data_IF_779587943641
#
_entry.id   IF_779587943641
#
_cell.length_a   1.000
_cell.length_b   1.000
_cell.length_c   1.000
_cell.angle_alpha   90.00
_cell.angle_beta   90.00
_cell.angle_gamma   90.00
#
_symmetry.space_group_name_H-M   'P 1'
#
loop_
_entity.id
_entity.type
_entity.pdbx_description
1 polymer ?
#
# COMPACT_ATOMS: atom_id res chain seq x y z
N UNK A 1 -25.43 -12.38 -3.30
CA UNK A 1 -24.56 -12.04 -4.46
C UNK A 1 -23.61 -11.55 -2.63
N UNK A 2 -22.43 -11.85 -2.48
CA UNK A 2 -21.71 -11.50 -0.98
C UNK A 2 -20.60 -11.51 -1.49
N UNK A 3 -19.68 -10.06 -1.59
CA UNK A 3 -18.48 -9.81 -1.69
C UNK A 3 -17.10 -9.70 -0.97
N UNK A 4 -16.27 -10.13 -0.68
CA UNK A 4 -15.42 -10.26 0.31
C UNK A 4 -14.20 -8.96 -0.94
N UNK A 5 -14.15 -7.89 0.27
CA UNK A 5 -13.15 -6.61 -0.36
C UNK A 5 -11.94 -6.37 0.69
N UNK A 6 -10.88 -6.83 0.14
CA UNK A 6 -9.71 -6.88 0.71
C UNK A 6 -9.17 -5.44 0.81
N UNK A 7 -9.15 -4.65 2.07
CA UNK A 7 -9.23 -3.40 2.18
C UNK A 7 -7.92 -2.80 2.54
N UNK A 8 -7.78 -1.55 3.09
CA UNK A 8 -6.81 -0.61 4.09
C UNK A 8 -6.22 0.07 2.91
N UNK A 9 -7.01 0.71 2.00
CA UNK A 9 -6.64 1.71 1.27
C UNK A 9 -7.77 2.95 0.94
N UNK A 10 -7.89 4.03 0.35
CA UNK A 10 -8.97 4.90 0.24
C UNK A 10 -9.99 4.59 -0.47
N UNK A 11 -9.30 3.70 -1.73
CA UNK A 11 -10.73 2.78 -2.89
C UNK A 11 -11.06 2.00 -2.29
N UNK A 12 -10.79 1.35 -1.44
CA UNK A 12 -11.34 0.18 -0.53
C UNK A 12 -12.26 0.72 0.08
N UNK A 13 -12.17 2.09 0.68
CA UNK A 13 -13.62 2.46 1.38
C UNK A 13 -14.43 2.76 0.60
N UNK A 14 -14.14 3.19 -0.52
CA UNK A 14 -15.19 4.36 -1.60
C UNK A 14 -15.36 3.28 -2.11
N UNK A 15 -15.16 2.09 -2.61
CA UNK A 15 -15.81 0.73 -3.33
C UNK A 15 -16.68 0.00 -2.54
N UNK A 16 -16.20 0.10 -1.05
CA UNK A 16 -17.98 -0.44 0.15
C UNK A 16 -18.60 0.97 -0.22
N UNK A 17 -18.67 1.82 0.22
CA UNK A 17 -19.82 3.12 0.26
C UNK A 17 -20.16 2.85 -1.00
N UNK A 18 -19.54 2.66 -2.54
CA UNK A 18 -20.47 2.36 -3.66
C UNK A 18 -21.10 0.83 -3.99
N UNK A 19 -20.72 0.26 -3.36
CA UNK A 19 -21.84 -0.90 -3.01
C UNK A 19 -22.78 -1.60 -2.46
N UNK A 20 -22.28 -0.85 -1.17
CA UNK A 20 -23.81 -0.62 0.09
C UNK A 20 -24.86 0.33 0.08
N UNK A 21 -26.00 0.20 0.15
CA UNK A 21 -26.28 -1.76 0.61
C UNK A 21 -26.49 -2.63 -0.45
N UNK A 22 -26.04 -1.73 -1.79
CA UNK A 22 -27.12 -2.69 -2.86
C UNK A 22 -26.26 -4.17 -3.04
N UNK A 23 -25.20 -4.51 -2.48
CA UNK A 23 -24.60 -5.91 -2.39
C UNK A 23 -23.64 -6.32 -0.81
N UNK A 24 -24.52 -7.40 -0.68
CA UNK A 24 -23.47 -7.80 1.13
C UNK A 24 -22.11 -7.57 0.60
N UNK A 25 -21.15 -6.50 1.31
CA UNK A 25 -19.71 -6.13 1.16
C UNK A 25 -19.29 -6.50 2.58
N UNK A 26 -18.63 -7.48 2.77
CA UNK A 26 -17.56 -7.63 4.23
C UNK A 26 -16.11 -7.48 3.48
N UNK A 27 -15.46 -5.73 4.48
CA UNK A 27 -14.69 -5.42 4.02
C UNK A 27 -13.43 -6.13 5.20
N UNK A 28 -12.18 -6.60 4.58
CA UNK A 28 -11.53 -7.05 5.56
C UNK A 28 -9.86 -6.35 5.50
N UNK A 29 -9.74 -6.07 6.62
CA UNK A 29 -8.71 -4.92 7.32
C UNK A 29 -7.50 -6.06 7.95
N UNK A 30 -6.18 -5.40 7.98
CA UNK A 30 -5.16 -6.35 8.00
C UNK A 30 -4.73 -6.15 9.51
N UNK A 31 -5.10 -5.33 10.41
CA UNK A 31 -5.03 -4.91 11.79
C UNK A 31 -3.69 -4.38 11.45
N UNK A 32 -3.21 -3.76 10.70
CA UNK A 32 -1.83 -3.21 11.28
C UNK A 32 -1.68 -1.48 11.48
N UNK A 33 -2.77 -1.13 11.98
CA UNK A 33 -3.23 0.67 11.79
C UNK A 33 -4.49 0.37 13.68
N UNK A 34 -3.93 1.53 14.30
CA UNK A 34 -4.39 0.95 15.85
C UNK A 34 -5.90 2.03 14.99
N UNK A 35 -7.05 2.07 15.45
CA UNK A 35 -8.09 2.76 14.92
C UNK A 35 -8.68 3.34 13.67
N UNK A 36 -8.73 2.12 13.04
CA UNK A 36 -8.44 2.22 11.56
C UNK A 36 -10.09 3.09 11.36
N UNK A 37 -10.29 3.93 9.71
CA UNK A 37 -11.59 4.54 9.85
C UNK A 37 -12.24 3.22 8.75
N UNK A 38 -12.96 2.67 9.37
CA UNK A 38 -13.69 1.87 9.16
C UNK A 38 -14.81 2.63 7.61
N UNK A 39 -14.69 1.11 6.74
CA UNK A 39 -15.64 1.24 5.82
C UNK A 39 -16.99 1.14 6.44
N UNK A 40 -17.91 1.31 5.25
CA UNK A 40 -19.81 0.65 5.90
C UNK A 40 -19.65 -0.81 5.51
N UNK A 41 -20.44 -1.02 5.90
CA UNK A 41 -21.06 -2.55 5.84
C UNK A 41 -20.29 -3.67 7.08
N UNK A 42 -20.36 -4.90 7.03
CA UNK A 42 -19.73 -5.49 7.32
C UNK A 42 -17.96 -5.47 7.69
N UNK A 43 -16.93 -5.49 8.75
CA UNK A 43 -16.19 -5.33 9.04
C UNK A 43 -15.27 -7.01 9.62
N UNK A 44 -14.23 -7.46 8.86
CA UNK A 44 -13.47 -8.07 9.66
C UNK A 44 -11.67 -7.50 9.68
N UNK A 45 -11.85 -7.85 10.86
CA UNK A 45 -9.63 -7.57 11.35
C UNK A 45 -9.05 -8.74 11.58
N UNK A 46 -7.90 -8.75 10.95
CA UNK A 46 -7.19 -9.53 11.11
C UNK A 46 -6.77 -11.06 10.13
N UNK A 47 -5.62 -11.63 9.55
CA UNK A 47 -5.46 -12.14 9.18
C UNK A 47 -5.76 -13.33 8.28
N UNK A 48 -5.86 -14.03 7.27
CA UNK A 48 -6.67 -15.48 7.17
C UNK A 48 -6.03 -16.48 7.66
N UNK A 49 -5.01 -16.77 7.52
CA UNK A 49 -4.13 -17.95 8.09
C UNK A 49 -3.18 -18.72 6.65
N UNK A 50 -2.72 -17.66 5.83
CA UNK A 50 -2.13 -17.75 4.37
C UNK A 50 -3.25 -17.98 3.74
N UNK A 51 -2.95 -18.79 2.56
CA UNK A 51 -3.30 -19.65 1.62
C UNK A 51 -4.96 -20.27 1.59
N UNK A 52 -4.82 -21.58 2.83
CA UNK A 52 -5.81 -21.86 3.08
C UNK A 52 -6.72 -21.27 4.15
N UNK A 53 -6.45 -20.82 4.63
CA UNK A 53 -7.32 -20.47 5.58
C UNK A 53 -8.19 -19.14 4.94
N UNK A 54 -7.72 -18.33 4.17
CA UNK A 54 -8.18 -17.78 3.16
C UNK A 54 -9.34 -18.71 2.37
N UNK A 55 -9.02 -19.78 1.84
CA UNK A 55 -9.96 -20.43 1.12
C UNK A 55 -11.08 -20.90 1.51
N UNK A 56 -10.85 -21.74 3.25
CA UNK A 56 -12.04 -22.25 4.00
C UNK A 56 -12.78 -21.14 4.82
N UNK A 57 -12.34 -19.94 5.23
CA UNK A 57 -12.80 -18.94 4.89
C UNK A 57 -14.12 -18.44 4.05
N UNK A 58 -13.21 -18.22 2.59
CA UNK A 58 -14.22 -18.11 1.69
C UNK A 58 -15.63 -18.73 1.35
N UNK A 59 -15.16 -20.13 1.66
CA UNK A 59 -16.28 -20.76 1.46
C UNK A 59 -16.95 -20.90 2.84
N UNK A 60 -16.98 -21.23 3.90
CA UNK A 60 -17.68 -20.69 5.38
C UNK A 60 -19.02 -19.32 5.28
N UNK A 61 -17.99 -18.35 4.18
CA UNK A 61 -18.68 -16.63 4.13
C UNK A 61 -19.48 -17.31 3.17
N UNK A 62 -19.45 -18.18 2.12
CA UNK A 62 -20.47 -18.67 1.11
C UNK A 62 -20.07 -16.71 -0.15
N UNK A 63 -18.90 -16.65 0.20
CA UNK A 63 -18.33 -15.63 -0.96
C UNK A 63 -18.24 -15.61 -2.43
N UNK A 64 -19.01 -15.13 -2.92
CA UNK A 64 -19.19 -15.10 -4.30
C UNK A 64 -18.24 -14.58 -5.18
N UNK A 65 -17.62 -13.35 -4.83
CA UNK A 65 -16.15 -13.05 -5.90
C UNK A 65 -15.62 -11.91 -4.52
N UNK A 66 -13.96 -11.33 -5.16
CA UNK A 66 -13.22 -11.06 -4.21
C UNK A 66 -12.92 -10.12 -5.09
N UNK A 67 -12.93 -8.81 -4.07
CA UNK A 67 -12.09 -7.40 -5.03
C UNK A 67 -10.87 -7.20 -3.82
N UNK A 68 -9.88 -7.13 -4.25
CA UNK A 68 -8.48 -7.00 -3.78
C UNK A 68 -7.91 -5.02 -4.02
N UNK A 69 -8.79 -4.53 -3.14
CA UNK A 69 -7.96 -3.12 -2.79
C UNK A 69 -7.40 -2.85 -1.71
N UNK A 70 -6.33 -3.95 -1.45
CA UNK A 70 -5.31 -3.65 -0.65
C UNK A 70 -4.02 -2.44 -1.28
N UNK A 71 -3.43 -2.18 -0.22
CA UNK A 71 -1.96 -1.28 -1.23
C UNK A 71 -1.41 -1.90 -2.31
N UNK A 72 -0.59 -1.48 -3.10
CA UNK A 72 -0.49 -1.90 -4.07
C UNK A 72 1.06 -2.87 -4.25
N UNK A 73 1.17 -2.46 -2.29
CA UNK A 73 2.80 -3.04 -1.86
C UNK A 73 2.32 -4.05 -0.83
N UNK A 74 1.03 -4.77 -0.75
CA UNK A 74 0.79 -5.77 -0.28
C UNK A 74 1.08 -7.12 -0.86
N UNK A 75 1.62 -7.29 -1.77
CA UNK A 75 1.80 -8.41 -2.96
C UNK A 75 1.53 -9.63 -2.14
N UNK A 76 1.69 -9.88 -0.75
CA UNK A 76 1.83 -11.35 0.01
C UNK A 76 0.32 -11.46 -0.24
N UNK A 77 -0.59 -10.64 0.59
CA UNK A 77 -2.24 -10.91 0.73
C UNK A 77 -2.80 -10.97 -0.87
N UNK A 78 -2.39 -10.01 -2.11
CA UNK A 78 -2.69 -10.19 -3.13
C UNK A 78 -2.04 -11.62 -3.69
N UNK A 79 -0.95 -11.95 -3.52
CA UNK A 79 -0.45 -13.40 -3.99
C UNK A 79 -1.55 -14.84 -3.34
N UNK A 80 -1.60 -14.34 -2.02
CA UNK A 80 -2.43 -15.65 -1.59
C UNK A 80 -4.21 -15.24 -1.76
N UNK A 81 -4.54 -14.29 -2.49
CA UNK A 81 -6.36 -13.84 -2.92
C UNK A 81 -6.34 -14.42 -4.33
N UNK A 82 -5.19 -14.22 -5.35
CA UNK A 82 -4.82 -14.52 -6.42
C UNK A 82 -5.28 -16.39 -6.38
N UNK A 83 -4.30 -17.09 -5.80
CA UNK A 83 -4.07 -18.57 -5.43
C UNK A 83 -5.29 -19.06 -4.89
N UNK A 84 -6.17 -18.48 -3.73
CA UNK A 84 -7.21 -18.97 -2.82
C UNK A 84 -8.53 -19.19 -3.64
N UNK A 85 -8.71 -17.87 -4.58
CA UNK A 85 -9.83 -17.45 -5.43
C UNK A 85 -9.87 -18.28 -6.75
N UNK A 86 -8.73 -18.55 -7.25
CA UNK A 86 -7.97 -19.44 -8.29
C UNK A 86 -8.51 -20.93 -8.36
N UNK A 87 -7.98 -21.23 -7.11
CA UNK A 87 -8.24 -22.43 -6.25
C UNK A 87 -9.78 -23.07 -6.11
N UNK A 88 -10.46 -22.00 -5.64
CA UNK A 88 -11.75 -21.83 -5.43
C UNK A 88 -12.60 -21.46 -6.34
N UNK A 89 -12.13 -21.25 -7.61
CA UNK A 89 -12.77 -20.66 -8.83
C UNK A 89 -13.94 -19.75 -8.44
N UNK A 90 -13.43 -19.04 -7.74
CA UNK A 90 -14.00 -17.61 -7.33
C UNK A 90 -13.33 -16.21 -8.31
N UNK A 91 -14.52 -15.40 -8.96
CA UNK A 91 -13.88 -14.47 -9.44
C UNK A 91 -13.41 -13.74 -8.35
N UNK A 92 -12.02 -12.86 -8.86
CA UNK A 92 -10.92 -12.19 -8.20
C UNK A 92 -10.46 -10.99 -9.16
N UNK A 93 -10.67 -9.44 -8.62
CA UNK A 93 -9.90 -8.50 -9.35
C UNK A 93 -9.36 -7.46 -8.21
N UNK A 94 -8.16 -6.78 -8.72
CA UNK A 94 -7.48 -6.27 -8.26
C UNK A 94 -7.78 -4.51 -8.83
N UNK A 95 -8.33 -3.98 -7.63
CA UNK A 95 -8.41 -2.71 -7.56
C UNK A 95 -7.07 -1.87 -7.38
N UNK A 96 -6.48 -0.99 -8.07
CA UNK A 96 -5.36 -0.16 -7.68
C UNK A 96 -5.44 0.58 -8.51
N UNK A 97 -5.27 2.00 -8.18
CA UNK A 97 -5.03 2.89 -8.58
C UNK A 97 -3.77 3.31 -9.68
N UNK A 98 -3.68 4.18 -10.51
CA UNK A 98 -2.41 4.08 -11.61
C UNK A 98 -0.79 4.90 -10.87
N UNK A 99 0.05 4.11 -11.53
CA UNK A 99 1.25 4.24 -10.45
C UNK A 99 1.65 5.88 -10.75
N UNK A 100 2.68 6.62 -9.83
CA UNK A 100 2.67 7.78 -10.73
C UNK A 100 3.64 7.63 -11.83
N UNK A 101 4.04 8.99 -12.40
CA UNK A 101 4.92 8.95 -13.01
C UNK A 101 6.35 9.30 -12.40
N UNK A 102 7.56 8.13 -12.68
CA UNK A 102 8.99 8.50 -12.05
C UNK A 102 9.76 9.60 -12.29
N UNK A 103 9.52 10.53 -13.66
CA UNK A 103 10.15 11.40 -13.70
C UNK A 103 11.69 11.10 -13.54
N UNK A 104 12.49 12.04 -13.08
CA UNK A 104 13.53 12.44 -13.02
C UNK A 104 14.33 10.64 -11.70
N UNK A 105 13.11 10.23 -10.78
CA UNK A 105 13.45 9.38 -9.75
C UNK A 105 14.29 8.27 -10.01
N UNK A 106 15.83 7.67 -9.28
CA UNK A 106 16.38 6.66 -9.05
C UNK A 106 15.31 5.31 -9.16
N UNK A 107 14.69 4.87 -9.82
CA UNK A 107 13.20 3.31 -9.81
C UNK A 107 14.93 2.11 -9.46
N UNK A 108 13.74 1.57 -8.27
CA UNK A 108 14.62 0.45 -7.62
C UNK A 108 14.05 -0.66 -7.30
N UNK A 109 14.27 -1.93 -7.94
CA UNK A 109 12.85 -2.88 -7.79
C UNK A 109 12.23 -3.57 -5.92
N UNK A 110 13.52 -3.33 -5.33
CA UNK A 110 12.79 -3.40 -4.01
C UNK A 110 13.66 -2.21 -2.85
N UNK A 111 13.15 -2.49 -1.54
CA UNK A 111 13.56 -1.57 -0.88
C UNK A 111 14.78 -1.90 -0.17
N UNK A 112 15.72 -3.41 -0.37
CA UNK A 112 16.85 -3.40 -0.60
C UNK A 112 17.70 -2.70 -2.03
N UNK A 113 17.62 -2.94 -2.59
CA UNK A 113 18.16 -1.69 -3.89
C UNK A 113 17.80 -0.26 -3.35
N UNK A 114 16.79 0.24 -2.50
CA UNK A 114 16.96 1.23 -2.10
C UNK A 114 17.97 1.74 -1.04
N UNK A 115 18.21 1.17 0.09
CA UNK A 115 19.54 0.93 0.78
C UNK A 115 20.81 0.92 -0.16
N UNK A 116 20.95 -0.23 -1.15
CA UNK A 116 22.08 0.06 -1.75
C UNK A 116 22.22 1.53 -2.61
N UNK A 117 21.22 2.11 -3.28
CA UNK A 117 21.03 3.15 -3.70
C UNK A 117 21.82 4.11 -3.29
N UNK A 118 21.04 4.54 -1.62
CA UNK A 118 20.88 5.28 -0.94
C UNK A 118 22.80 5.01 -0.06
N UNK A 119 23.29 4.30 -0.52
CA UNK A 119 24.89 3.92 0.23
C UNK A 119 25.59 4.40 -1.28
N UNK A 120 25.31 3.67 -1.80
CA UNK A 120 25.78 4.12 -3.59
C UNK A 120 25.99 5.59 -3.80
N UNK A 121 24.79 6.08 -3.72
CA UNK A 121 24.95 7.75 -3.65
C UNK A 121 25.83 8.49 -2.30
N UNK A 122 25.83 7.87 -1.35
CA UNK A 122 26.92 8.64 -0.20
C UNK A 122 24.83 9.15 0.48
N UNK A 123 24.32 9.39 0.27
CA UNK A 123 23.08 10.23 0.95
C UNK A 123 23.44 10.09 2.30
N UNK A 124 23.17 11.50 2.99
CA UNK A 124 23.90 11.20 4.88
C UNK A 124 22.17 11.39 5.24
N UNK A 125 20.93 11.95 4.70
CA UNK A 125 19.91 12.14 5.44
C UNK A 125 18.59 11.99 4.44
N UNK A 126 18.13 10.84 4.78
CA UNK A 126 17.70 9.98 4.47
C UNK A 126 15.87 10.25 4.67
N UNK A 127 14.80 10.88 3.76
CA UNK A 127 13.55 10.69 4.23
C UNK A 127 13.26 9.41 3.99
N UNK A 128 12.48 8.31 4.51
CA UNK A 128 12.03 7.12 4.56
C UNK A 128 10.48 7.49 4.57
N UNK A 129 9.53 6.46 3.54
CA UNK A 129 8.29 7.23 3.36
C UNK A 129 8.11 5.67 3.07
N UNK A 130 8.66 4.37 3.16
CA UNK A 130 8.24 3.35 2.46
C UNK A 130 7.34 2.29 3.88
N UNK A 131 7.03 3.31 4.73
CA UNK A 131 6.42 2.93 5.89
C UNK A 131 6.94 2.13 6.98
N UNK A 132 6.09 0.99 7.85
CA UNK A 132 6.96 0.18 8.59
C UNK A 132 7.95 -0.99 8.21
N UNK A 133 7.29 -1.45 7.19
CA UNK A 133 8.30 -2.95 7.24
C UNK A 133 9.13 -2.38 5.76
N UNK A 134 9.49 -1.73 5.61
CA UNK A 134 10.48 -1.28 4.34
C UNK A 134 11.69 -0.86 5.40
N UNK A 135 12.14 -0.32 6.90
CA UNK A 135 12.82 0.09 7.61
C UNK A 135 13.86 -0.95 7.86
N UNK A 136 13.39 -2.41 7.34
CA UNK A 136 14.24 -3.36 7.62
C UNK A 136 15.43 -3.36 6.64
N UNK A 137 15.14 -2.82 5.49
CA UNK A 137 16.39 -2.96 4.45
C UNK A 137 17.54 -1.94 4.93
N UNK A 138 16.91 -0.80 5.87
CA UNK A 138 18.70 0.38 5.93
C UNK A 138 18.74 0.09 7.10
N UNK A 139 19.02 -1.00 8.09
CA UNK A 139 19.34 -1.49 9.29
C UNK A 139 20.73 -0.97 9.27
N UNK A 140 21.17 -2.12 8.32
CA UNK A 140 23.26 -1.65 8.49
C UNK A 140 23.33 -0.49 7.85
N UNK A 141 22.75 0.44 7.16
CA UNK A 141 23.17 1.32 6.60
C UNK A 141 23.61 2.62 7.71
N UNK A 142 24.67 3.80 7.19
CA UNK A 142 25.39 4.90 8.26
C UNK A 142 24.63 5.87 8.07
N UNK A 143 23.34 5.83 6.88
CA UNK A 143 22.85 7.45 6.94
C UNK A 143 22.12 7.75 8.24
N UNK A 144 21.65 8.57 8.59
CA UNK A 144 20.77 9.26 9.19
C UNK A 144 19.14 9.03 8.15
N UNK A 145 18.52 8.34 9.48
CA UNK A 145 16.97 8.29 8.54
C UNK A 145 15.75 9.31 9.12
N UNK A 146 15.18 9.66 8.50
CA UNK A 146 13.66 10.68 9.05
C UNK A 146 12.53 9.24 8.67
N UNK A 147 12.12 8.49 9.10
CA UNK A 147 11.30 7.24 9.27
C UNK A 147 9.86 8.01 9.20
N UNK A 148 8.81 8.08 8.57
CA UNK A 148 7.60 8.22 8.56
C UNK A 148 6.82 6.94 8.37
N UNK A 149 6.07 6.66 9.21
CA UNK A 149 5.38 5.60 9.29
C UNK A 149 3.80 6.00 10.14
N UNK A 150 2.26 5.74 10.09
CA UNK A 150 1.70 5.52 10.78
C UNK A 150 1.24 5.04 11.96
N UNK A 151 2.09 3.27 12.27
CA UNK A 151 2.37 2.77 13.25
C UNK A 151 3.99 2.82 13.44
N UNK A 152 4.11 3.09 14.61
CA UNK A 152 5.70 2.80 15.01
C UNK A 152 5.75 0.77 14.29
N UNK A 153 7.53 1.53 13.47
CA UNK A 153 7.85 -0.71 13.26
C UNK A 153 8.52 -0.93 14.54
N UNK A 154 8.95 -2.04 14.14
CA UNK A 154 9.33 -3.09 15.32
C UNK A 154 10.74 -2.87 15.35
N UNK A 155 11.40 -2.18 16.97
CA UNK A 155 12.37 -1.96 17.38
C UNK A 155 13.44 -2.64 16.53
N UNK A 156 13.38 -3.87 15.87
CA UNK A 156 14.82 -4.45 16.04
C UNK A 156 14.51 -4.52 14.33
N UNK A 157 13.92 -3.78 13.75
CA UNK A 157 13.49 -2.93 12.22
C UNK A 157 14.17 -2.22 11.79
N UNK A 158 14.75 -0.82 13.28
CA UNK A 158 15.22 0.20 12.50
C UNK A 158 16.72 0.37 12.62
N UNK A 159 16.71 1.35 11.38
CA UNK A 159 18.31 1.56 11.05
C UNK A 159 19.01 2.52 12.85
N UNK A 160 20.58 2.34 12.71
CA UNK A 160 21.31 2.57 13.77
C UNK A 160 20.58 4.47 14.39
N UNK A 161 20.84 5.23 13.00
CA UNK A 161 20.63 6.25 13.14
C UNK A 161 19.08 7.38 12.84
N UNK A 162 18.56 7.08 13.70
CA UNK A 162 16.52 7.46 13.02
C UNK A 162 16.38 8.64 13.85
N UNK A 163 15.44 8.34 13.68
CA UNK A 163 14.58 9.44 13.93
C UNK A 163 12.43 9.43 13.71
N UNK A 164 11.55 8.56 14.07
CA UNK A 164 10.43 8.31 13.82
C UNK A 164 9.43 9.91 13.73
N UNK A 165 8.75 10.04 12.53
CA UNK A 165 8.07 11.12 12.34
C UNK A 165 6.32 10.03 12.40
N UNK A 166 5.23 9.95 13.44
CA UNK A 166 4.10 9.00 13.25
C UNK A 166 3.51 9.88 12.89
N UNK A 167 2.93 10.16 11.85
CA UNK A 167 1.61 10.91 11.35
C UNK A 167 0.82 9.83 10.20
N UNK A 168 -0.45 10.12 9.87
CA UNK A 168 -1.29 9.28 9.53
C UNK A 168 -1.95 11.01 8.19
N UNK A 169 -1.79 10.55 7.21
CA UNK A 169 -2.03 11.73 5.91
C UNK A 169 -3.24 11.81 5.86
N UNK A 170 -4.67 13.00 4.85
CA UNK A 170 -3.49 13.42 3.75
C UNK A 170 -2.54 14.36 4.48
N UNK A 171 -1.24 14.24 3.12
CA UNK A 171 0.13 14.70 3.59
C UNK A 171 -0.05 16.34 2.40
N UNK A 172 0.41 17.74 3.23
CA UNK A 172 0.36 18.83 2.51
C UNK A 172 1.48 19.40 1.91
N UNK A 173 1.66 19.79 0.39
CA UNK A 173 2.75 20.29 0.22
C UNK A 173 3.72 21.11 0.93
N UNK A 174 2.99 22.05 1.67
CA UNK A 174 3.90 22.86 2.21
C UNK A 174 4.56 21.91 3.83
N UNK A 175 3.45 21.42 4.52
CA UNK A 175 4.61 20.40 5.51
C UNK A 175 5.55 19.46 4.92
N UNK A 176 5.33 18.96 3.80
CA UNK A 176 6.75 18.35 3.20
C UNK A 176 7.70 19.18 2.98
N UNK A 177 7.91 20.09 2.57
CA UNK A 177 8.87 21.36 2.01
C UNK A 177 9.27 21.52 3.55
N UNK A 178 8.55 22.10 4.50
CA UNK A 178 9.30 22.74 5.85
C UNK A 178 9.89 20.81 6.66
N UNK A 179 9.37 19.68 6.36
CA UNK A 179 9.86 18.54 6.95
C UNK A 179 11.25 18.44 6.06
N UNK A 180 11.07 18.63 4.71
CA UNK A 180 12.31 18.36 4.02
C UNK A 180 13.65 19.17 4.40
N UNK A 181 13.25 20.55 4.40
CA UNK A 181 14.28 21.74 5.26
C UNK A 181 14.63 21.43 6.50
N UNK A 182 13.54 21.61 7.53
CA UNK A 182 14.30 22.01 8.89
C UNK A 182 15.09 20.16 8.90
N UNK A 183 14.94 19.16 8.70
CA UNK A 183 15.23 17.96 8.48
C UNK A 183 16.92 17.73 7.79
N UNK A 184 16.73 18.74 6.83
CA UNK A 184 17.62 18.89 5.53
C UNK A 184 18.03 17.67 5.10
N UNK A 185 17.22 17.08 4.41
CA UNK A 185 17.25 15.98 3.87
C UNK A 185 17.62 16.53 2.60
N UNK A 186 18.57 15.43 1.95
CA UNK A 186 18.78 14.93 1.17
C UNK A 186 19.06 13.91 -0.15
N UNK A 187 18.14 13.25 0.23
CA UNK A 187 17.44 12.15 -0.85
C UNK A 187 15.71 11.65 0.29
N UNK A 188 14.67 11.54 -0.82
CA UNK A 188 13.75 10.87 -0.56
C UNK A 188 13.94 9.58 -0.90
N UNK A 189 13.58 8.48 -0.12
CA UNK A 189 13.33 6.79 -0.45
C UNK A 189 11.59 6.91 0.15
N UNK A 190 11.16 6.63 -1.30
CA UNK A 190 9.67 6.25 -1.28
C UNK A 190 9.29 4.90 -1.91
N UNK A 191 7.81 4.62 -2.08
CA UNK A 191 7.00 3.16 -2.55
C UNK A 191 6.16 4.52 -4.06
N UNK A 192 6.20 3.69 -5.06
CA UNK A 192 5.51 4.25 -6.21
C UNK A 192 4.12 3.63 -5.56
N UNK A 193 3.24 4.06 -4.62
CA UNK A 193 2.16 3.74 -4.67
C UNK A 193 0.80 4.26 -5.37
N UNK A 194 1.03 5.98 -6.11
CA UNK A 194 0.29 6.24 -6.99
C UNK A 194 -0.56 6.72 -5.85
N UNK A 195 -1.51 7.68 -6.22
CA UNK A 195 -2.47 8.29 -5.95
C UNK A 195 -2.29 9.49 -5.11
N UNK A 196 -3.06 10.63 -4.96
CA UNK A 196 -2.99 11.97 -4.30
C UNK A 196 -2.80 12.16 -3.28
N UNK A 197 -3.35 11.46 -2.26
CA UNK A 197 -2.86 11.47 -0.99
C UNK A 197 -1.40 11.61 -0.22
N UNK A 198 -0.30 10.95 -1.38
CA UNK A 198 0.81 10.93 -0.60
C UNK A 198 1.79 11.70 -1.76
N UNK A 199 1.45 12.24 -2.61
CA UNK A 199 2.21 12.43 -3.66
C UNK A 199 2.77 13.67 -3.31
N UNK A 200 2.41 14.95 -2.61
CA UNK A 200 3.01 16.01 -2.18
C UNK A 200 4.52 15.75 -1.72
N UNK A 201 5.01 14.65 -1.10
CA UNK A 201 6.42 14.22 -1.18
C UNK A 201 7.46 14.65 -2.49
N UNK A 202 6.67 14.34 -3.18
CA UNK A 202 7.61 14.23 -4.51
C UNK A 202 7.92 15.58 -4.88
N UNK A 203 5.87 16.22 -5.50
CA UNK A 203 6.59 17.33 -5.50
C UNK A 203 7.29 18.59 -4.71
N UNK A 204 7.27 18.35 -3.38
CA UNK A 204 8.39 18.73 -2.00
C UNK A 204 10.08 18.61 -2.51
N UNK A 205 9.72 17.20 -2.74
CA UNK A 205 11.23 16.57 -3.40
C UNK A 205 11.90 17.63 -4.58
N UNK A 206 11.05 17.61 -5.63
CA UNK A 206 11.06 18.18 -7.11
C UNK A 206 11.58 19.87 -6.92
N UNK A 207 10.69 20.59 -5.69
CA UNK A 207 10.79 22.25 -5.41
C UNK A 207 11.99 22.24 -4.77
N UNK A 208 12.79 21.22 -3.83
CA UNK A 208 13.83 21.55 -3.27
C UNK A 208 15.19 20.74 -4.02
N UNK A 209 14.95 20.13 -5.26
CA UNK A 209 16.22 19.55 -5.78
C UNK A 209 16.54 18.39 -4.85
N UNK A 210 15.73 17.62 -4.68
CA UNK A 210 15.90 16.50 -3.47
C UNK A 210 15.44 15.42 -4.43
N UNK A 211 16.80 14.41 -4.17
CA UNK A 211 16.92 13.08 -5.64
C UNK A 211 15.85 12.12 -4.76
N UNK A 212 15.29 11.74 -5.47
CA UNK A 212 13.92 10.52 -4.96
C UNK A 212 14.46 9.63 -5.52
N UNK A 213 14.90 8.07 -4.52
CA UNK A 213 15.00 7.00 -4.73
C UNK A 213 13.66 6.13 -4.69
N UNK A 214 13.08 5.47 -5.88
CA UNK A 214 11.61 5.35 -6.00
C UNK A 214 11.67 3.64 -6.17
N UNK A 215 10.98 3.06 -5.34
CA UNK A 215 10.51 1.48 -5.45
C UNK A 215 9.67 1.56 -6.05
N UNK A 216 9.88 0.47 -6.81
CA UNK A 216 8.64 0.05 -8.15
C UNK A 216 7.44 -0.55 -7.32
N UNK A 217 6.67 -1.04 -7.76
CA UNK A 217 5.07 -1.54 -7.46
C UNK A 217 6.04 -3.27 -7.45
N UNK A 218 5.75 -4.08 -6.72
CA UNK A 218 5.55 -5.55 -6.86
C UNK A 218 4.95 -5.94 -8.23
N UNK A 219 5.11 -6.61 -9.37
CA UNK A 219 4.63 -7.17 -10.46
C UNK A 219 3.32 -7.81 -9.63
N UNK A 220 1.80 -8.15 -10.43
CA UNK A 220 0.53 -8.97 -10.44
C UNK A 220 1.29 -10.54 -10.33
N UNK A 221 0.24 -11.40 -10.09
CA UNK A 221 -0.03 -12.61 -10.47
C UNK A 221 -0.12 -12.48 -11.62
N UNK A 222 0.30 -13.49 -12.14
CA UNK A 222 -0.56 -13.98 -13.83
C UNK A 222 -1.89 -14.02 -13.68
N UNK A 223 -2.48 -14.30 -14.60
CA UNK A 223 -3.74 -13.96 -15.06
C UNK A 223 -4.74 -13.85 -13.61
N UNK A 224 -4.10 -12.16 -13.11
CA UNK A 224 -4.95 -11.78 -12.06
C UNK A 224 -5.19 -10.34 -12.70
N UNK A 225 -6.79 -10.08 -13.17
CA UNK A 225 -7.59 -8.43 -13.74
C UNK A 225 -7.43 -7.51 -12.71
N UNK A 226 -6.96 -6.26 -13.15
CA UNK A 226 -7.14 -4.85 -12.39
C UNK A 226 -7.46 -4.38 -13.59
N UNK A 227 -8.06 -3.33 -12.56
CA UNK A 227 -8.58 -1.64 -12.90
C UNK A 227 -8.35 -0.86 -12.09
N UNK A 228 -8.49 0.61 -12.47
CA UNK A 228 -7.68 1.72 -11.66
C UNK A 228 -8.54 2.22 -10.86
N UNK A 229 -9.88 2.22 -11.31
CA UNK A 229 -10.89 3.10 -10.89
C UNK A 229 -11.80 2.58 -9.87
N UNK A 230 -13.28 2.99 -8.87
CA UNK A 230 -13.40 2.87 -7.80
C UNK A 230 -15.20 2.07 -8.98
N UNK A 231 -15.19 3.20 -9.61
CA UNK A 231 -16.32 2.63 -11.14
C UNK A 231 -16.11 1.75 -11.65
N UNK A 232 -14.27 1.27 -12.49
CA UNK A 232 -14.64 -0.06 -12.90
C UNK A 232 -15.03 -1.10 -12.19
N UNK A 233 -14.63 -1.31 -11.00
CA UNK A 233 -14.50 -1.82 -9.81
C UNK A 233 -16.01 -2.83 -9.57
N UNK A 234 -17.00 -1.38 -9.45
CA UNK A 234 -18.51 -1.39 -9.27
C UNK A 234 -18.78 -2.35 -10.44
N UNK A 235 -18.93 -1.96 -11.44
CA UNK A 235 -19.38 -2.37 -12.53
C UNK A 235 -18.69 -4.09 -13.06
N UNK A 236 -17.68 -3.99 -12.37
CA UNK A 236 -17.16 -5.48 -12.40
C UNK A 236 -17.87 -6.32 -11.36
N UNK A 237 -17.90 -5.85 -10.44
CA UNK A 237 -18.98 -6.54 -9.31
C UNK A 237 -20.53 -6.68 -9.76
N UNK A 238 -21.31 -5.44 -10.70
CA UNK A 238 -22.26 -5.62 -11.42
C UNK A 238 -22.40 -6.81 -12.09
N UNK A 239 -21.51 -6.98 -12.99
CA UNK A 239 -21.27 -8.14 -14.29
C UNK A 239 -21.15 -9.54 -12.89
N UNK A 240 -20.92 -9.68 -12.08
CA UNK A 240 -20.90 -11.22 -11.80
C UNK A 240 -22.15 -11.73 -11.02
N UNK A 241 -23.44 -10.33 -10.47
CA UNK A 241 -24.19 -10.60 -10.61
C UNK A 241 -25.20 -11.35 -11.41
N UNK A 242 -24.84 -11.17 -12.40
CA UNK A 242 -25.48 -11.70 -13.82
C UNK A 242 -25.43 -12.77 -14.39
N UNK A 243 -23.90 -13.74 -14.03
CA UNK A 243 -23.46 -14.76 -14.18
C UNK A 243 -23.92 -15.60 -12.60
#
# INVERSE_FOLDING_TARGET
>A
MRVLLLGGTAEGRALAEALHPGVDVISSLAGRVPDPALPVGSVRIGGFGGIHGLQSWLRQENIDAVVDATHPFAATMTAHAAEACSQAKIPHLVLARPAWDPGPAKVVPSDAEAAKAVENHCYKRVFLTTGRSGTKAFQRGDAWFLIRAVTQPDVDSLPRHHQLLLSRGPYRYDDEVAIMRDHRIDALVTKNSGGDMTRAKLDAAAALHIPVVMVQRPPLPEGVDKVDTVGEAAEWVARQRHN
#
